data_IF_236180449315
#
_entry.id   IF_236180449315
#
_cell.length_a   1.000
_cell.length_b   1.000
_cell.length_c   1.000
_cell.angle_alpha   90.00
_cell.angle_beta   90.00
_cell.angle_gamma   90.00
#
_symmetry.space_group_name_H-M   'P 1'
#
loop_
_entity.id
_entity.type
_entity.pdbx_description
1 polymer ?
#
# COMPACT_ATOMS: atom_id res chain seq x y z
N UNK A 1 -5.74 23.30 6.53
CA UNK A 1 -4.73 22.28 5.96
C UNK A 1 -4.24 20.82 6.60
N UNK A 2 -5.70 19.84 5.99
CA UNK A 2 -5.43 19.02 5.95
C UNK A 2 -6.23 18.36 4.24
N UNK A 3 -5.55 17.83 3.39
CA UNK A 3 -5.82 16.92 2.29
C UNK A 3 -5.15 15.63 1.88
N UNK A 4 -5.05 15.50 2.91
CA UNK A 4 -4.48 13.55 3.27
C UNK A 4 -5.04 12.93 3.81
N UNK A 5 -6.50 13.15 3.79
CA UNK A 5 -7.41 11.90 4.06
C UNK A 5 -7.76 10.41 3.25
N UNK A 6 -6.39 10.10 2.22
CA UNK A 6 -6.62 9.07 1.17
C UNK A 6 -5.62 8.44 1.36
N UNK A 7 -4.15 8.67 1.58
CA UNK A 7 -3.25 7.86 1.40
C UNK A 7 -2.41 7.40 2.55
N UNK A 8 -3.22 7.36 3.54
CA UNK A 8 -3.54 6.84 4.76
C UNK A 8 -3.89 5.37 4.77
N UNK A 9 -4.81 4.63 3.74
CA UNK A 9 -4.73 3.75 3.82
C UNK A 9 -3.67 2.27 3.20
N UNK A 10 -3.45 1.48 4.06
CA UNK A 10 -3.24 0.39 4.07
C UNK A 10 -3.53 -0.42 3.03
N UNK A 11 -2.49 -1.53 2.49
CA UNK A 11 -2.74 -2.24 1.04
C UNK A 11 -1.83 -3.05 1.30
N UNK A 12 -2.41 -4.37 1.21
CA UNK A 12 -1.29 -5.74 1.19
C UNK A 12 0.04 -5.76 0.07
N UNK A 13 1.30 -5.90 0.52
CA UNK A 13 1.98 -5.62 -0.34
C UNK A 13 1.96 -6.98 -1.61
N UNK A 14 1.40 -8.53 -0.81
CA UNK A 14 1.58 -9.19 -2.30
C UNK A 14 0.07 -9.28 -2.82
N UNK A 15 -1.14 -8.57 -2.85
CA UNK A 15 -1.86 -8.93 -3.49
C UNK A 15 -2.88 -7.29 -4.22
N UNK A 16 -2.35 -6.22 -2.86
CA UNK A 16 -3.04 -4.80 -3.68
C UNK A 16 -4.22 -4.88 -2.90
N UNK A 17 -4.60 -5.71 -2.31
CA UNK A 17 -6.00 -5.49 -1.80
C UNK A 17 -6.12 -4.29 -0.56
N UNK A 18 -7.16 -3.76 -0.63
CA UNK A 18 -7.35 -2.82 0.48
C UNK A 18 -8.33 -3.91 1.87
N UNK A 19 -8.86 -4.74 1.60
CA UNK A 19 -9.38 -5.93 2.72
C UNK A 19 -7.99 -6.24 3.68
N UNK A 20 -7.67 -5.48 4.33
CA UNK A 20 -6.43 -6.07 5.48
C UNK A 20 -6.63 -5.53 6.82
N UNK A 21 -6.32 -6.49 7.54
CA UNK A 21 -6.59 -5.99 8.63
C UNK A 21 -5.20 -5.80 10.28
N UNK A 22 -5.15 -4.86 10.64
CA UNK A 22 -3.92 -4.27 11.44
C UNK A 22 -4.40 -4.89 12.96
N UNK A 23 -4.06 -6.19 13.49
CA UNK A 23 -3.78 -6.19 15.24
C UNK A 23 -3.18 -4.69 15.98
N UNK A 24 -3.41 -4.24 16.09
CA UNK A 24 -3.02 -3.27 16.81
C UNK A 24 -2.79 -3.62 18.60
N UNK A 25 -1.98 -3.85 19.26
CA UNK A 25 -2.00 -4.05 21.08
C UNK A 25 -2.25 -3.05 21.53
N UNK A 26 -3.68 -2.31 21.94
CA UNK A 26 -4.04 -1.84 22.70
C UNK A 26 -4.16 -2.58 24.19
N UNK A 27 -3.42 -1.23 25.09
CA UNK A 27 -3.44 -1.04 26.58
C UNK A 27 -5.14 -0.64 26.65
N UNK A 28 -5.96 -1.13 27.75
CA UNK A 28 -6.94 -0.68 27.69
C UNK A 28 -7.30 0.83 28.57
N UNK A 29 -6.18 1.53 29.13
CA UNK A 29 -5.86 2.41 29.81
C UNK A 29 -5.57 3.59 28.65
N UNK A 30 -4.64 3.30 27.59
CA UNK A 30 -4.59 4.39 26.45
C UNK A 30 -5.33 4.44 25.74
N UNK A 31 -5.76 5.72 25.67
CA UNK A 31 -6.74 6.03 24.45
C UNK A 31 -5.23 6.77 23.62
N UNK A 32 -5.01 5.71 22.36
CA UNK A 32 -4.22 5.49 21.35
C UNK A 32 -5.05 5.84 20.27
N UNK A 33 -4.85 7.00 19.98
CA UNK A 33 -5.61 7.43 18.47
C UNK A 33 -4.92 6.64 17.67
N UNK A 34 -5.27 5.65 17.33
CA UNK A 34 -4.84 5.17 15.46
C UNK A 34 -4.96 6.25 14.28
N UNK A 35 -4.13 6.92 14.74
CA UNK A 35 -4.02 7.53 13.51
C UNK A 35 -2.59 6.61 12.83
N UNK A 36 -2.73 6.40 11.81
CA UNK A 36 -1.77 5.10 10.99
C UNK A 36 -0.78 5.74 10.57
N UNK A 37 -0.45 6.59 10.94
CA UNK A 37 1.04 7.74 10.68
C UNK A 37 2.22 6.63 12.14
N UNK A 38 1.87 6.48 12.68
CA UNK A 38 2.85 5.71 13.79
C UNK A 38 2.81 4.79 13.34
N UNK A 39 3.36 3.96 12.18
CA UNK A 39 4.40 2.62 12.53
C UNK A 39 5.23 1.98 13.23
N UNK A 40 5.67 2.79 14.13
CA UNK A 40 6.09 2.45 15.70
C UNK A 40 5.63 1.25 16.83
N UNK A 41 3.55 1.17 16.23
CA UNK A 41 2.92 0.29 17.45
C UNK A 41 2.56 -0.90 16.68
N UNK A 42 2.80 -0.89 15.17
CA UNK A 42 2.94 -2.26 14.97
C UNK A 42 3.95 -3.17 15.04
N UNK A 43 3.60 -4.50 15.70
CA UNK A 43 3.93 -5.28 16.17
C UNK A 43 3.82 -6.16 14.54
N UNK A 44 4.71 -6.10 13.82
CA UNK A 44 5.42 -6.67 12.51
C UNK A 44 4.51 -7.89 12.38
N UNK A 45 3.98 -8.57 13.50
CA UNK A 45 3.41 -10.06 13.11
C UNK A 45 1.66 -9.88 13.21
N UNK A 46 1.24 -9.03 13.66
CA UNK A 46 -0.41 -8.42 13.21
C UNK A 46 -0.77 -8.20 11.84
N UNK A 47 -0.26 -7.74 11.22
CA UNK A 47 -0.99 -7.85 9.81
C UNK A 47 -1.62 -9.12 8.91
N UNK A 48 -2.83 -8.66 9.01
CA UNK A 48 -3.27 -10.31 8.18
C UNK A 48 -4.12 -9.57 6.97
N UNK A 49 -4.14 -10.09 5.97
CA UNK A 49 -5.05 -9.99 4.47
C UNK A 49 -5.79 -11.10 4.45
N UNK A 50 -7.23 -10.66 4.51
CA UNK A 50 -7.82 -11.83 3.98
C UNK A 50 -7.80 -12.47 2.98
N UNK A 51 -7.63 -11.76 2.25
CA UNK A 51 -7.40 -12.15 0.63
C UNK A 51 -6.18 -13.13 0.18
N UNK A 52 -5.18 -12.95 1.01
CA UNK A 52 -4.28 -14.01 1.01
C UNK A 52 -4.29 -15.11 2.23
N UNK A 53 -4.86 -15.00 2.58
CA UNK A 53 -5.28 -16.12 4.14
C UNK A 53 -3.89 -15.78 4.24
N UNK A 54 -2.80 -15.03 5.01
CA UNK A 54 -1.12 -15.10 5.47
C UNK A 54 -1.18 -13.96 5.62
N UNK A 55 -0.44 -13.71 7.19
CA UNK A 55 0.71 -12.74 7.27
C UNK A 55 1.27 -11.80 6.29
N UNK A 56 1.28 -10.70 6.16
CA UNK A 56 1.78 -9.70 5.09
C UNK A 56 2.22 -8.57 6.00
N UNK A 57 2.85 -7.97 4.98
CA UNK A 57 3.05 -6.69 5.58
C UNK A 57 2.15 -5.39 4.46
N UNK A 58 2.02 -5.03 5.33
CA UNK A 58 1.09 -3.76 5.30
C UNK A 58 1.42 -2.98 4.83
N UNK A 59 0.92 -2.07 3.37
CA UNK A 59 2.82 -0.98 2.84
C UNK A 59 1.24 0.04 2.65
N UNK A 60 1.51 1.46 2.83
CA UNK A 60 0.84 2.58 2.57
C UNK A 60 1.00 2.72 1.01
N UNK A 61 0.26 3.21 0.61
CA UNK A 61 0.22 3.72 -1.14
C UNK A 61 0.98 4.56 -1.23
N UNK A 62 2.06 5.30 -0.67
CA UNK A 62 2.95 5.62 -1.09
C UNK A 62 4.22 5.13 -0.78
N UNK A 63 4.36 4.33 -0.06
CA UNK A 63 5.66 3.12 0.03
C UNK A 63 5.75 1.96 -0.91
N UNK A 64 4.60 1.91 -1.55
CA UNK A 64 4.56 1.11 -2.86
C UNK A 64 4.63 1.65 -4.38
N UNK A 65 4.35 3.08 -4.08
CA UNK A 65 4.93 3.66 -5.01
C UNK A 65 6.25 3.68 -5.60
N UNK A 66 7.09 4.30 -3.91
CA UNK A 66 8.28 4.19 -4.03
C UNK A 66 9.27 3.12 -4.39
N UNK A 67 8.25 1.78 -3.92
CA UNK A 67 8.55 0.25 -4.73
C UNK A 67 8.84 0.07 -6.03
N UNK A 68 7.63 0.78 -6.72
CA UNK A 68 7.26 0.22 -7.84
C UNK A 68 8.32 1.33 -8.96
N UNK A 69 8.62 2.63 -7.89
CA UNK A 69 9.25 3.90 -8.67
C UNK A 69 11.47 2.69 -9.24
N UNK A 70 11.34 1.84 -7.88
CA UNK A 70 12.37 1.19 -7.93
C UNK A 70 12.35 0.09 -9.03
N UNK A 71 11.31 -0.90 -9.32
CA UNK A 71 10.91 -1.91 -10.34
C UNK A 71 11.46 -1.14 -11.59
N UNK A 72 12.63 -1.71 -12.37
CA UNK A 72 13.09 -1.87 -13.97
C UNK A 72 11.56 -2.11 -14.58
N UNK A 73 11.81 -0.73 -15.72
CA UNK A 73 10.20 -0.87 -16.68
C UNK A 73 11.37 -1.55 -18.38
N UNK A 74 10.76 -2.01 -19.18
CA UNK A 74 11.21 -2.51 -20.13
C UNK A 74 11.02 -1.31 -21.22
N UNK A 75 11.40 -1.48 -22.80
CA UNK A 75 11.35 -0.40 -23.65
C UNK A 75 9.85 -0.34 -23.73
N UNK A 76 9.13 -1.17 -23.85
CA UNK A 76 7.37 -1.16 -24.15
C UNK A 76 6.65 -0.83 -22.70
N UNK A 77 7.41 0.25 -21.60
CA UNK A 77 6.60 0.23 -20.68
C UNK A 77 5.84 -0.83 -19.56
N UNK A 78 6.85 -1.87 -19.74
CA UNK A 78 6.19 -2.77 -18.83
C UNK A 78 7.41 -3.28 -17.82
N UNK A 79 6.95 -3.50 -16.86
CA UNK A 79 7.54 -4.27 -15.26
C UNK A 79 8.22 -5.39 -15.59
N UNK A 80 9.67 -5.30 -15.30
CA UNK A 80 10.21 -6.54 -15.63
C UNK A 80 10.71 -7.49 -14.30
N UNK A 81 9.89 -6.92 -13.60
CA UNK A 81 9.87 -7.99 -12.39
C UNK A 81 8.36 -7.99 -11.83
N UNK A 82 7.64 -8.96 -10.88
CA UNK A 82 6.33 -8.79 -10.37
C UNK A 82 7.09 -7.89 -9.32
N UNK A 83 5.01 -7.50 -9.69
CA UNK A 83 4.80 -6.16 -8.21
C UNK A 83 3.58 -6.58 -7.78
N UNK A 84 3.50 -6.71 -6.68
CA UNK A 84 2.17 -7.40 -5.78
C UNK A 84 1.08 -7.92 -6.89
N UNK A 85 0.40 -7.76 -6.86
CA UNK A 85 -0.58 -8.94 -8.03
C UNK A 85 -0.28 -8.92 -9.50
N UNK A 86 0.38 -7.58 -10.14
CA UNK A 86 0.79 -7.42 -10.87
C UNK A 86 2.32 -8.51 -11.93
N UNK A 87 2.32 -9.16 -12.40
CA UNK A 87 4.01 -9.84 -12.96
C UNK A 87 4.57 -9.10 -14.13
N UNK A 88 5.92 -9.33 -13.87
CA UNK A 88 6.57 -9.12 -15.06
C UNK A 88 6.04 -9.51 -16.69
N UNK A 89 6.14 -8.26 -17.21
CA UNK A 89 5.35 -8.22 -17.99
C UNK A 89 3.80 -7.18 -18.77
N UNK A 90 3.88 -6.88 -17.46
CA UNK A 90 2.51 -6.16 -17.03
C UNK A 90 2.59 -4.42 -17.12
N UNK A 91 1.99 -3.75 -17.69
CA UNK A 91 2.31 -2.35 -18.46
C UNK A 91 2.25 -1.43 -16.99
N UNK A 92 3.09 -0.73 -17.15
CA UNK A 92 3.14 0.26 -16.21
C UNK A 92 1.98 1.19 -15.98
N UNK A 93 1.39 1.33 -16.97
CA UNK A 93 0.28 1.97 -16.72
C UNK A 93 -0.95 1.58 -16.58
N UNK A 94 -0.86 0.27 -16.64
CA UNK A 94 -1.88 -0.54 -15.66
C UNK A 94 -1.97 -0.36 -14.07
N UNK A 95 -0.99 -0.20 -13.50
CA UNK A 95 -0.20 -0.21 -12.33
C UNK A 95 -0.22 1.18 -11.87
N UNK A 96 -0.36 1.97 -12.73
CA UNK A 96 -0.53 3.44 -12.54
C UNK A 96 -2.32 3.87 -12.55
N UNK A 97 -2.75 3.35 -13.03
CA UNK A 97 -4.09 2.97 -12.96
C UNK A 97 -5.02 2.41 -12.02
N UNK A 98 -4.48 1.51 -11.41
CA UNK A 98 -4.75 1.10 -10.11
C UNK A 98 -4.50 2.25 -8.74
N UNK A 99 -3.44 2.80 -9.24
CA UNK A 99 -2.93 3.54 -7.73
C UNK A 99 -4.09 4.54 -8.42
N UNK A 100 -3.58 5.37 -9.39
CA UNK A 100 -5.23 6.39 -9.71
C UNK A 100 -6.50 6.33 -9.28
N UNK A 101 -6.68 4.94 -9.62
CA UNK A 101 -8.34 5.19 -8.99
C UNK A 101 -8.25 5.02 -7.20
N UNK A 102 -7.09 4.88 -6.59
CA UNK A 102 -6.80 4.49 -5.44
C UNK A 102 -6.81 6.22 -4.65
N UNK A 103 -6.27 6.96 -5.42
CA UNK A 103 -5.90 8.38 -5.07
C UNK A 103 -7.14 9.40 -4.85
N UNK A 104 -7.22 10.08 -4.16
CA UNK A 104 -8.64 10.93 -4.30
C UNK A 104 -7.97 12.05 -5.17
N UNK A 105 -7.36 12.29 -5.47
CA UNK A 105 -6.82 13.66 -6.17
C UNK A 105 -5.82 13.36 -7.66
N UNK A 106 -6.15 11.93 -7.74
CA UNK A 106 -5.36 11.65 -8.98
C UNK A 106 -3.76 11.22 -8.42
N UNK A 107 -3.05 10.13 -9.05
CA UNK A 107 -1.66 9.57 -8.92
C UNK A 107 -0.68 11.10 -9.00
N UNK A 108 -1.07 11.87 -9.57
CA UNK A 108 -0.20 13.00 -9.81
C UNK A 108 0.16 13.71 -9.33
N UNK A 109 -0.84 14.07 -8.28
CA UNK A 109 -1.27 15.29 -7.11
C UNK A 109 -0.86 14.84 -5.92
N UNK A 110 -1.07 13.18 -5.86
CA UNK A 110 -0.77 12.81 -4.29
C UNK A 110 0.62 12.39 -4.25
N UNK A 111 0.73 11.68 -5.68
CA UNK A 111 2.39 10.81 -5.05
C UNK A 111 3.31 11.40 -6.24
N UNK A 112 3.02 12.07 -6.81
CA UNK A 112 4.47 12.20 -8.18
C UNK A 112 5.28 14.02 -7.42
#
# INVERSE_FOLDING_TARGET
MDHLEGLDKLYCSKCGNDDVTVGVNINPNEKIDINFHDSSLLEKDNCWCYHCCDSTSLKTLQELWDMFSNVPINDEDEIEQDFMCFKAGTSRFDVWHWFDERCPNSLHDDLM
#
